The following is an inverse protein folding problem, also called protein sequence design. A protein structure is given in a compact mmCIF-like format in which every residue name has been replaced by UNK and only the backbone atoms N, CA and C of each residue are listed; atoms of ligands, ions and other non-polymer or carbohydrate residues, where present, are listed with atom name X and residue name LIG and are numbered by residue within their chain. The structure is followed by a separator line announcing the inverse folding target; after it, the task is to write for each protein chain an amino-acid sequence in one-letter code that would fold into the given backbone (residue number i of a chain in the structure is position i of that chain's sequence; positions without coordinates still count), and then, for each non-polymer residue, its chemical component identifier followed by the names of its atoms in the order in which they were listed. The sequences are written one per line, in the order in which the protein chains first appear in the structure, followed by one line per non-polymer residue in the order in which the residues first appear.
data_IF_271649526646
#
_entry.id   IF_271649526646
#
_cell.length_a   1.000
_cell.length_b   1.000
_cell.length_c   1.000
_cell.angle_alpha   90.00
_cell.angle_beta   90.00
_cell.angle_gamma   90.00
#
_symmetry.space_group_name_H-M   'P 1'
#
loop_
_entity.id
_entity.type
_entity.pdbx_description
1 polymer ?
#
# COMPACT_ATOMS: atom_id res chain seq x y z
N UNK A 1 -4.10 -4.34 -4.67
CA UNK A 1 -5.85 -3.30 -4.55
C UNK A 1 -6.33 -2.89 -5.97
N UNK A 2 -7.64 -3.47 -5.85
CA UNK A 2 -8.29 -2.77 -7.28
C UNK A 2 -8.85 -1.54 -7.06
N UNK A 3 -8.77 -0.88 -8.18
CA UNK A 3 -9.72 0.23 -8.17
C UNK A 3 -10.88 -0.43 -9.11
N UNK A 4 -12.23 -0.10 -8.07
CA UNK A 4 -13.36 -0.66 -8.75
C UNK A 4 -14.35 0.90 -9.59
N UNK A 5 -14.20 1.81 -8.87
CA UNK A 5 -15.05 2.83 -10.17
C UNK A 5 -14.05 4.56 -9.15
N UNK A 6 -14.22 5.41 -10.29
CA UNK A 6 -13.93 7.17 -10.18
C UNK A 6 -15.21 7.51 -9.93
N UNK A 7 -16.13 8.48 -8.79
CA UNK A 7 -17.62 9.01 -9.07
C UNK A 7 -16.87 10.26 -8.85
N UNK A 8 -18.01 11.58 -9.52
CA UNK A 8 -17.83 12.65 -9.33
C UNK A 8 -18.53 13.20 -8.51
N UNK A 9 -18.23 13.87 -7.22
CA UNK A 9 -19.74 14.41 -6.21
C UNK A 9 -19.36 15.97 -6.08
N UNK A 10 -19.76 16.68 -6.20
CA UNK A 10 -19.59 18.48 -6.29
C UNK A 10 -18.84 18.78 -6.40
N UNK A 11 -18.41 18.51 -7.57
CA UNK A 11 -17.05 18.79 -8.27
C UNK A 11 -15.52 18.09 -7.54
N UNK A 12 -15.76 16.98 -6.72
CA UNK A 12 -14.44 16.25 -5.97
C UNK A 12 -14.40 14.93 -6.73
N UNK A 13 -13.46 14.52 -7.07
CA UNK A 13 -13.17 13.09 -7.33
C UNK A 13 -13.42 11.96 -6.54
N UNK A 14 -14.03 11.22 -6.17
CA UNK A 14 -14.11 10.27 -5.38
C UNK A 14 -13.55 8.61 -5.81
N UNK A 15 -12.54 7.95 -5.54
CA UNK A 15 -11.77 6.66 -5.71
C UNK A 15 -12.76 5.49 -4.75
N UNK A 16 -13.26 5.06 -5.50
CA UNK A 16 -13.96 3.29 -4.98
C UNK A 16 -12.73 2.66 -5.17
N UNK A 17 -12.19 2.15 -4.04
CA UNK A 17 -11.15 1.03 -3.93
C UNK A 17 -11.12 -0.29 -3.67
N UNK A 18 -10.89 -1.44 -3.45
CA UNK A 18 -10.67 -2.60 -2.91
C UNK A 18 -10.78 -2.39 -1.03
N UNK A 19 -11.74 -2.43 -0.04
CA UNK A 19 -10.90 -2.36 1.13
C UNK A 19 -10.70 -3.37 1.58
N UNK A 20 -9.06 -3.68 1.90
CA UNK A 20 -7.99 -4.22 2.68
C UNK A 20 -8.47 -4.14 3.94
N UNK A 21 -8.78 -5.46 4.53
CA UNK A 21 -8.88 -5.44 6.10
C UNK A 21 -7.80 -5.87 6.93
N UNK A 22 -6.58 -5.12 7.46
CA UNK A 22 -5.38 -5.12 7.34
C UNK A 22 -5.17 -4.17 8.30
N UNK A 23 -3.81 -4.28 9.43
CA UNK A 23 -3.57 -3.60 10.04
C UNK A 23 -2.24 -2.75 9.01
N UNK A 24 -2.06 -1.44 9.42
CA UNK A 24 -1.03 -0.90 9.19
C UNK A 24 0.49 -1.02 9.36
N UNK A 25 1.52 -1.29 8.55
CA UNK A 25 2.96 -1.53 8.94
C UNK A 25 3.37 -0.18 9.97
N UNK A 26 3.12 1.13 9.74
CA UNK A 26 3.76 2.24 10.76
C UNK A 26 2.44 2.03 12.53
N UNK A 27 1.49 1.14 12.17
CA UNK A 27 0.48 0.65 13.46
C UNK A 27 1.50 -0.51 14.19
N UNK A 28 1.80 -1.54 13.50
CA UNK A 28 2.82 -2.65 13.90
C UNK A 28 4.20 -2.16 14.39
N UNK A 29 4.80 -1.10 14.07
CA UNK A 29 6.00 -0.12 14.26
C UNK A 29 5.57 -0.04 15.69
N UNK A 30 4.96 0.53 15.44
CA UNK A 30 4.38 1.59 17.01
C UNK A 30 4.50 0.52 17.90
N UNK A 31 3.72 -0.53 17.90
CA UNK A 31 3.27 -0.84 18.81
C UNK A 31 4.33 -2.07 18.95
N UNK A 32 5.21 -2.49 18.33
CA UNK A 32 5.91 -3.53 18.40
C UNK A 32 7.60 -3.11 18.59
N UNK A 33 8.28 -2.13 17.84
CA UNK A 33 8.90 -1.56 18.04
C UNK A 33 9.59 -1.66 16.22
N UNK A 34 11.25 -2.25 16.55
CA UNK A 34 11.61 -2.58 15.65
C UNK A 34 11.57 -4.07 14.91
N UNK A 35 11.44 -4.16 14.08
CA UNK A 35 10.44 -5.89 13.19
C UNK A 35 12.15 -6.74 13.23
N UNK A 36 12.03 -8.16 13.41
CA UNK A 36 13.11 -8.43 13.04
C UNK A 36 13.40 -8.41 11.22
N UNK A 37 14.63 -8.54 10.90
CA UNK A 37 15.19 -8.47 9.40
C UNK A 37 14.64 -9.03 8.56
N UNK A 38 14.28 -10.61 8.94
CA UNK A 38 13.99 -11.28 8.34
C UNK A 38 12.32 -11.18 7.44
N UNK A 39 11.49 -10.57 8.67
CA UNK A 39 10.42 -10.13 8.49
C UNK A 39 9.97 -8.48 7.64
N UNK A 40 10.96 -7.96 8.14
CA UNK A 40 11.46 -6.86 7.01
C UNK A 40 11.87 -7.18 5.54
N UNK A 41 13.00 -7.80 5.39
CA UNK A 41 12.80 -8.59 4.05
C UNK A 41 11.56 -9.21 3.46
N UNK A 42 10.97 -9.66 3.82
CA UNK A 42 9.88 -10.48 3.44
C UNK A 42 8.85 -9.25 2.79
N UNK A 43 8.61 -7.94 3.94
CA UNK A 43 7.41 -7.20 3.63
C UNK A 43 8.26 -6.28 2.42
N UNK A 44 9.84 -6.04 2.11
CA UNK A 44 10.24 -5.18 1.32
C UNK A 44 9.97 -5.67 -0.56
N UNK A 45 10.68 -7.23 -0.18
CA UNK A 45 10.07 -8.22 -1.38
C UNK A 45 8.69 -8.00 -2.04
N UNK A 46 8.12 -8.02 -0.67
CA UNK A 46 6.43 -7.69 -1.39
C UNK A 46 5.69 -6.63 -1.76
N UNK A 47 6.83 -5.54 -1.30
CA UNK A 47 6.83 -4.12 -2.01
C UNK A 47 7.32 -3.88 -3.08
N UNK A 48 8.65 -4.54 -3.33
CA UNK A 48 9.30 -4.45 -4.39
C UNK A 48 8.31 -5.01 -6.06
N UNK A 49 7.89 -6.30 -5.73
CA UNK A 49 7.02 -6.90 -6.56
C UNK A 49 5.74 -5.67 -7.03
N UNK A 50 5.21 -5.21 -5.95
CA UNK A 50 4.36 -3.90 -6.17
C UNK A 50 4.23 -2.58 -7.27
N UNK A 51 6.11 -2.67 -6.59
CA UNK A 51 6.60 -1.30 -6.99
C UNK A 51 7.02 -1.26 -8.85
N UNK A 52 7.59 -3.04 -8.53
CA UNK A 52 8.13 -3.37 -10.24
C UNK A 52 6.60 -3.24 -11.29
N UNK A 53 5.72 -4.16 -11.09
CA UNK A 53 4.73 -3.93 -11.49
C UNK A 53 3.63 -2.39 -11.79
N UNK A 54 3.65 -1.65 -11.23
CA UNK A 54 3.54 -0.18 -10.81
C UNK A 54 4.25 0.16 -12.22
N UNK A 55 5.83 0.49 -11.75
CA UNK A 55 6.41 0.92 -12.91
C UNK A 55 6.43 0.31 -14.49
N UNK A 56 6.43 -0.71 -14.45
CA UNK A 56 5.88 -1.82 -15.93
C UNK A 56 4.70 -1.29 -16.45
N UNK A 57 3.42 -0.85 -15.83
CA UNK A 57 2.29 -0.27 -15.84
C UNK A 57 2.86 1.90 -16.04
N UNK A 58 3.86 2.46 -15.96
CA UNK A 58 4.17 4.06 -15.59
C UNK A 58 3.65 4.62 -14.99
N UNK A 59 3.63 3.71 -13.71
CA UNK A 59 3.09 4.64 -12.68
C UNK A 59 4.01 4.38 -11.42
N UNK A 60 4.25 5.79 -11.50
CA UNK A 60 5.43 6.17 -10.25
C UNK A 60 3.93 5.94 -8.66
N UNK A 61 4.79 5.24 -7.81
CA UNK A 61 3.67 5.64 -6.84
C UNK A 61 4.00 7.29 -5.40
N UNK A 62 5.17 7.71 -5.78
CA UNK A 62 5.88 9.11 -4.83
C UNK A 62 6.07 8.94 -3.34
N UNK A 63 4.81 8.47 -2.80
CA UNK A 63 5.01 8.64 -1.27
C UNK A 63 5.02 6.88 -0.58
N UNK A 64 6.61 6.79 -0.88
CA UNK A 64 6.30 5.19 -0.28
C UNK A 64 6.88 5.27 1.80
N UNK A 65 5.88 4.98 2.19
CA UNK A 65 6.23 5.02 3.30
C UNK A 65 5.32 3.74 4.36
N UNK A 66 5.28 3.58 5.41
CA UNK A 66 5.27 2.89 6.44
C UNK A 66 3.26 2.70 6.37
N UNK A 67 2.51 3.91 6.26
CA UNK A 67 1.55 4.11 6.51
C UNK A 67 0.67 3.60 5.20
N UNK A 68 1.16 3.64 3.71
CA UNK A 68 0.92 3.30 3.04
C UNK A 68 1.11 1.76 2.92
N UNK A 69 1.44 1.21 3.68
CA UNK A 69 1.66 -0.61 3.45
C UNK A 69 0.79 -1.10 4.71
N UNK A 70 -0.20 -2.25 3.94
CA UNK A 70 -0.82 -3.33 4.97
C UNK A 70 -0.91 -4.20 4.55
N UNK A 71 -0.57 -4.83 6.05
CA UNK A 71 -0.37 -6.23 6.25
C UNK A 71 -1.26 -7.55 6.41
N UNK A 72 -1.65 -7.57 5.36
CA UNK A 72 -2.92 -8.70 5.65
C UNK A 72 -2.25 -10.59 5.98
N UNK A 73 -2.70 -11.37 5.70
CA UNK A 73 -2.60 -12.94 6.08
C UNK A 73 -1.56 -13.07 4.67
N UNK A 74 -0.22 -13.20 4.80
CA UNK A 74 0.41 -14.09 3.84
C UNK A 74 1.22 -13.00 2.84
N UNK A 75 0.56 -11.43 2.55
CA UNK A 75 1.66 -10.44 1.82
C UNK A 75 1.26 -9.29 2.28
N UNK A 76 2.49 -8.54 2.15
CA UNK A 76 1.88 -6.90 2.27
C UNK A 76 1.61 -6.59 1.15
N UNK A 77 0.61 -5.38 1.30
CA UNK A 77 0.50 -4.94 -0.20
C UNK A 77 0.37 -2.72 0.18
N UNK A 78 0.93 -2.32 -0.86
CA UNK A 78 1.49 -1.27 -0.93
C UNK A 78 -0.22 -0.39 -1.64
N UNK A 79 -0.68 0.61 -0.45
CA UNK A 79 -1.82 1.39 -1.46
C UNK A 79 -1.64 3.05 -1.16
N UNK A 80 -2.32 3.53 -1.55
CA UNK A 80 -2.67 5.48 -2.24
C UNK A 80 -1.57 5.73 -3.32
N UNK A 81 -1.23 5.09 -4.31
CA UNK A 81 -0.78 5.17 -5.65
C UNK A 81 -1.20 6.31 -6.16
N UNK A 82 -0.53 6.96 -6.59
CA UNK A 82 -0.69 8.52 -7.19
C UNK A 82 -1.71 9.66 -6.18
N UNK A 83 -2.06 9.47 -5.21
CA UNK A 83 -2.32 10.74 -4.31
C UNK A 83 -1.80 11.81 -4.08
N UNK A 84 -0.81 12.24 -4.79
CA UNK A 84 0.23 13.00 -5.21
C UNK A 84 0.21 14.49 -6.18
#
# INVERSE_FOLDING_TARGET
VTVYDVVEEDGRPWIVMQLVRAEGLDRVIAREGPLPPARVAAIGLDLLDALGAAHAAGVVHRDVKPGNVLLPPGRAVLTDFGIA
#
